data_IF_362546170824
#
_entry.id   IF_362546170824
#
_cell.length_a   1.000
_cell.length_b   1.000
_cell.length_c   1.000
_cell.angle_alpha   90.00
_cell.angle_beta   90.00
_cell.angle_gamma   90.00
#
_symmetry.space_group_name_H-M   'P 1'
#
loop_
_entity.id
_entity.type
_entity.pdbx_description
1 polymer ?
#
# COMPACT_ATOMS: atom_id res chain seq x y z
N UNK A 1 -5.86 -5.82 -3.40
CA UNK A 1 -4.74 -6.50 -3.17
C UNK A 1 -3.85 -6.50 -2.07
N UNK A 2 -3.17 -5.75 -2.06
CA UNK A 2 -1.66 -5.02 -1.27
C UNK A 2 -2.50 -6.05 0.26
N UNK A 3 -3.17 -5.14 0.75
CA UNK A 3 -3.47 -5.54 2.16
C UNK A 3 -3.40 -7.32 2.51
N UNK A 4 -3.83 -8.00 1.48
CA UNK A 4 -4.25 -9.52 1.74
C UNK A 4 -2.47 -10.33 1.77
N UNK A 5 -1.70 -9.73 0.89
CA UNK A 5 -0.03 -9.88 1.27
C UNK A 5 0.21 -9.57 2.84
N UNK A 6 -0.51 -8.91 3.10
CA UNK A 6 -0.20 -8.79 5.13
C UNK A 6 -0.93 -9.44 5.72
N UNK A 7 -1.31 -10.74 5.34
CA UNK A 7 -2.11 -11.19 5.50
C UNK A 7 -1.73 -13.25 6.59
N UNK A 8 -0.10 -12.49 6.59
CA UNK A 8 0.94 -13.85 6.83
C UNK A 8 1.97 -13.28 8.51
N UNK A 9 1.94 -11.89 8.91
CA UNK A 9 2.57 -10.93 9.90
C UNK A 9 2.57 -12.15 11.16
N UNK A 10 1.68 -13.00 11.51
CA UNK A 10 2.06 -13.86 12.22
C UNK A 10 2.83 -14.98 12.13
N UNK A 11 2.88 -15.05 11.18
CA UNK A 11 3.35 -16.65 10.47
C UNK A 11 4.75 -16.34 10.38
N UNK A 12 5.06 -14.71 9.50
CA UNK A 12 6.38 -14.27 9.62
C UNK A 12 7.15 -13.65 11.07
N UNK A 13 6.28 -13.92 11.93
CA UNK A 13 7.04 -13.11 13.29
C UNK A 13 6.92 -14.71 13.86
N UNK A 14 6.64 -15.32 13.16
CA UNK A 14 6.62 -16.97 14.43
C UNK A 14 5.23 -17.09 15.51
N UNK A 15 4.81 -16.28 15.41
CA UNK A 15 3.18 -16.45 16.42
C UNK A 15 2.66 -17.44 15.90
N UNK A 16 2.45 -17.53 15.08
CA UNK A 16 1.53 -19.08 14.12
C UNK A 16 2.14 -19.54 13.52
N UNK A 17 1.59 -21.17 13.56
CA UNK A 17 2.23 -21.89 12.38
C UNK A 17 1.51 -21.82 11.14
N UNK A 18 2.11 -22.21 10.04
CA UNK A 18 1.69 -22.31 8.79
C UNK A 18 0.83 -23.40 8.16
N UNK A 19 1.26 -24.19 8.67
CA UNK A 19 0.12 -25.91 8.32
C UNK A 19 -1.22 -25.25 9.07
N UNK A 20 -1.17 -24.67 10.47
CA UNK A 20 -2.33 -24.36 11.40
C UNK A 20 -3.49 -23.78 10.85
N UNK A 21 -2.79 -22.42 10.25
CA UNK A 21 -3.15 -21.46 9.34
C UNK A 21 -3.62 -21.99 7.95
N UNK A 22 -3.39 -22.62 7.67
CA UNK A 22 -3.62 -23.07 6.33
C UNK A 22 -4.49 -24.30 6.48
N UNK A 23 -4.76 -24.80 7.36
CA UNK A 23 -5.57 -25.98 7.58
C UNK A 23 -6.90 -25.30 8.16
N UNK A 24 -7.13 -24.05 8.76
CA UNK A 24 -8.49 -22.98 9.41
C UNK A 24 -8.42 -22.28 8.05
N UNK A 25 -7.91 -22.17 7.12
CA UNK A 25 -8.66 -21.17 5.67
C UNK A 25 -9.25 -22.69 4.80
N UNK A 26 -8.37 -23.77 4.09
CA UNK A 26 -8.99 -24.87 4.05
C UNK A 26 -10.49 -25.22 4.34
N UNK A 27 -10.75 -25.66 5.68
CA UNK A 27 -11.35 -26.01 6.49
C UNK A 27 -12.79 -24.99 6.37
N UNK A 28 -12.37 -23.29 6.34
CA UNK A 28 -13.40 -22.94 6.57
C UNK A 28 -13.96 -22.27 4.78
N UNK A 29 -12.87 -22.67 4.27
CA UNK A 29 -12.99 -22.77 2.16
C UNK A 29 -14.09 -23.83 1.80
N UNK A 30 -14.30 -25.12 2.47
CA UNK A 30 -14.50 -26.33 2.31
C UNK A 30 -16.16 -25.91 3.10
N UNK A 31 -16.37 -25.49 4.11
CA UNK A 31 -17.29 -25.29 5.07
C UNK A 31 -18.14 -23.95 4.31
N UNK A 32 -18.35 -23.83 3.17
CA UNK A 32 -18.89 -22.75 2.63
C UNK A 32 -20.24 -22.26 3.34
N UNK A 33 -21.24 -23.12 4.13
CA UNK A 33 -22.36 -23.42 4.52
C UNK A 33 -21.95 -22.76 6.29
N UNK A 34 -20.93 -23.12 6.76
CA UNK A 34 -21.01 -22.61 8.52
C UNK A 34 -20.57 -21.12 8.38
N UNK A 35 -21.69 -20.70 8.41
CA UNK A 35 -22.48 -18.79 8.46
C UNK A 35 -20.90 -18.59 9.70
N UNK A 36 -19.98 -17.29 9.45
CA UNK A 36 -19.29 -16.84 10.39
C UNK A 36 -19.04 -16.54 11.87
N UNK A 37 -20.62 -17.21 12.18
CA UNK A 37 -20.95 -17.58 13.44
C UNK A 37 -20.52 -18.75 14.66
N UNK A 38 -19.69 -19.36 13.34
CA UNK A 38 -19.50 -21.05 13.83
C UNK A 38 -17.85 -20.97 14.66
N UNK A 39 -17.01 -19.85 14.21
CA UNK A 39 -15.71 -19.60 14.45
C UNK A 39 -15.66 -19.29 15.35
N UNK A 40 -14.76 -19.23 16.54
CA UNK A 40 -14.04 -18.67 17.33
C UNK A 40 -13.56 -17.26 17.18
N UNK A 41 -13.74 -15.96 18.33
CA UNK A 41 -12.98 -14.91 17.75
C UNK A 41 -11.65 -14.97 17.95
N UNK A 42 -11.08 -16.19 18.39
CA UNK A 42 -9.23 -16.38 18.37
C UNK A 42 -9.18 -16.82 16.90
N UNK A 43 -9.90 -17.64 15.85
CA UNK A 43 -9.72 -18.34 14.81
C UNK A 43 -10.05 -17.29 13.77
N UNK A 44 -10.92 -16.39 13.93
CA UNK A 44 -11.50 -15.21 13.21
C UNK A 44 -10.16 -13.95 13.22
N UNK A 45 -9.15 -13.89 14.34
CA UNK A 45 -8.11 -13.02 14.52
C UNK A 45 -6.90 -13.35 13.89
N UNK A 46 -7.01 -14.66 13.93
CA UNK A 46 -6.03 -15.58 13.36
C UNK A 46 -6.08 -15.84 11.88
N UNK A 47 -6.94 -16.33 11.03
CA UNK A 47 -7.11 -15.64 9.40
C UNK A 47 -6.83 -14.51 9.32
N UNK A 48 -7.43 -13.45 10.29
CA UNK A 48 -7.32 -12.12 9.75
C UNK A 48 -6.03 -11.29 10.10
N UNK A 49 -5.24 -12.17 10.41
CA UNK A 49 -3.76 -11.91 10.45
C UNK A 49 -3.85 -10.39 11.70
N UNK A 50 -4.34 -10.21 12.54
CA UNK A 50 -4.25 -9.25 13.94
C UNK A 50 -3.16 -9.52 14.77
N UNK A 51 -2.76 -8.47 15.22
CA UNK A 51 -1.25 -8.71 16.30
C UNK A 51 -2.56 -9.27 17.59
N UNK A 52 -1.88 -9.56 18.21
CA UNK A 52 -2.15 -10.06 19.41
C UNK A 52 -2.70 -8.42 20.17
N UNK A 53 -4.34 -8.98 21.28
CA UNK A 53 -5.07 -7.63 21.83
C UNK A 53 -4.19 -6.53 22.40
N UNK A 54 -3.43 -7.03 23.44
CA UNK A 54 -2.38 -5.97 24.05
C UNK A 54 -2.10 -4.85 22.91
N UNK A 55 -1.51 -5.82 21.58
CA UNK A 55 -0.40 -4.84 20.89
C UNK A 55 -1.67 -3.71 19.79
N UNK A 56 -2.96 -4.61 19.71
CA UNK A 56 -3.87 -4.22 19.21
C UNK A 56 -3.85 -2.74 19.46
N UNK A 57 -4.57 -3.10 21.10
CA UNK A 57 -4.89 -1.83 21.88
C UNK A 57 -4.04 -1.15 22.38
N UNK A 58 -2.68 -1.27 22.00
CA UNK A 58 -1.69 0.23 22.34
C UNK A 58 -1.48 0.64 21.22
N UNK A 59 -1.79 -0.33 20.29
CA UNK A 59 -1.36 0.63 18.90
C UNK A 59 -2.56 1.46 18.25
N UNK A 60 -4.22 1.11 18.87
CA UNK A 60 -5.16 2.00 19.02
C UNK A 60 -4.94 3.33 19.32
N UNK A 61 -4.61 3.07 20.97
CA UNK A 61 -4.39 4.25 22.13
C UNK A 61 -3.48 5.53 21.57
N UNK A 62 -2.46 4.73 20.68
CA UNK A 62 -1.03 5.39 20.01
C UNK A 62 -1.58 6.53 19.22
N UNK A 63 -2.35 5.63 17.92
CA UNK A 63 -2.63 6.22 16.58
C UNK A 63 -4.12 7.28 16.49
N UNK A 64 -5.00 6.63 17.42
CA UNK A 64 -6.28 7.11 17.22
C UNK A 64 -6.94 7.39 18.74
N UNK A 65 -7.87 8.54 18.89
CA UNK A 65 -9.04 8.69 19.88
C UNK A 65 -9.78 7.71 20.04
N UNK A 66 -10.48 7.31 19.20
CA UNK A 66 -10.98 6.47 18.64
C UNK A 66 -11.21 5.06 19.46
N UNK A 67 -12.47 4.56 19.90
CA UNK A 67 -12.79 3.29 19.39
C UNK A 67 -12.37 2.68 18.20
N UNK A 68 -12.07 0.71 17.93
CA UNK A 68 -12.21 0.60 16.64
C UNK A 68 -13.46 0.15 16.21
N UNK A 69 -14.52 0.49 16.50
CA UNK A 69 -15.87 0.54 15.72
C UNK A 69 -16.33 1.85 15.20
N UNK A 70 -15.82 2.40 16.01
CA UNK A 70 -15.88 4.21 15.34
C UNK A 70 -14.76 4.28 14.59
N UNK A 71 -14.03 4.13 14.69
CA UNK A 71 -13.02 4.27 13.34
C UNK A 71 -12.85 3.33 12.35
N UNK A 72 -13.79 2.64 12.35
CA UNK A 72 -14.16 1.76 10.77
C UNK A 72 -15.31 2.59 10.55
N UNK A 73 -16.23 2.74 10.99
CA UNK A 73 -17.65 3.89 10.98
C UNK A 73 -16.99 5.19 10.42
N UNK A 74 -16.21 5.92 11.32
CA UNK A 74 -15.47 6.89 10.35
C UNK A 74 -14.85 7.21 9.13
N UNK A 75 -13.67 5.85 9.03
CA UNK A 75 -13.46 5.54 8.00
C UNK A 75 -14.46 5.60 7.15
N UNK A 76 -15.11 4.72 7.01
CA UNK A 76 -16.38 4.26 5.64
C UNK A 76 -17.16 5.65 5.39
N UNK A 77 -17.44 6.42 6.46
CA UNK A 77 -18.36 7.52 6.04
C UNK A 77 -17.32 8.94 5.77
N UNK A 78 -16.64 9.03 6.26
CA UNK A 78 -15.54 10.01 6.24
C UNK A 78 -14.12 10.12 6.07
N UNK A 79 -13.56 9.15 4.93
CA UNK A 79 -12.82 9.09 4.60
C UNK A 79 -11.14 10.11 4.56
N UNK A 80 -11.31 10.98 4.71
CA UNK A 80 -11.12 12.32 3.84
C UNK A 80 -10.69 13.19 5.41
N UNK A 81 -11.15 12.77 6.51
CA UNK A 81 -10.84 13.26 7.66
C UNK A 81 -9.77 12.62 8.28
N UNK A 82 -9.41 11.54 7.95
CA UNK A 82 -8.85 10.25 8.53
C UNK A 82 -6.93 11.11 8.90
N UNK A 83 -6.65 11.28 9.74
CA UNK A 83 -5.33 11.42 9.99
C UNK A 83 -4.21 10.54 9.62
N UNK A 84 -2.55 11.10 8.85
CA UNK A 84 -2.61 9.47 8.73
C UNK A 84 -1.82 8.88 9.69
N UNK A 85 -1.61 8.96 10.56
CA UNK A 85 -1.67 7.75 11.98
C UNK A 85 -2.57 7.03 11.64
N UNK A 86 -3.73 7.31 11.98
CA UNK A 86 -5.01 6.28 11.46
C UNK A 86 -4.85 5.15 10.50
N UNK A 87 -4.26 6.21 9.37
CA UNK A 87 -4.74 5.74 7.70
C UNK A 87 -3.75 4.51 7.61
N UNK A 88 -2.33 4.67 8.29
CA UNK A 88 -1.39 4.19 8.55
C UNK A 88 -1.46 2.71 9.38
N UNK A 89 -2.48 2.84 10.88
CA UNK A 89 -2.55 2.01 11.68
C UNK A 89 -3.80 0.57 11.00
N UNK A 90 -5.00 1.55 10.04
CA UNK A 90 -5.67 0.53 9.13
C UNK A 90 -5.01 -0.19 8.10
N UNK A 91 -4.13 0.26 7.36
CA UNK A 91 -3.53 0.08 6.40
C UNK A 91 -2.58 -0.82 6.63
N UNK A 92 -1.92 -0.99 7.83
CA UNK A 92 -0.91 -1.76 8.53
C UNK A 92 -1.78 -3.10 9.64
N UNK A 93 -3.77 -2.81 9.20
CA UNK A 93 -4.31 -4.03 10.52
C UNK A 93 -3.77 -4.16 11.52
N UNK A 94 -3.73 -3.22 12.04
CA UNK A 94 -3.29 -2.86 13.47
C UNK A 94 -1.96 -2.84 13.68
N UNK A 95 -0.73 -3.54 13.14
CA UNK A 95 0.47 -3.47 13.32
C UNK A 95 1.24 -2.34 13.76
N UNK A 96 1.56 -1.93 14.94
CA UNK A 96 2.38 -0.95 15.34
C UNK A 96 3.41 -0.68 14.18
N UNK A 97 4.27 -1.96 14.52
CA UNK A 97 5.64 -1.79 13.49
C UNK A 97 5.42 -3.31 12.33
N UNK A 98 5.78 -3.26 11.35
CA UNK A 98 5.07 -4.37 10.81
C UNK A 98 6.35 -4.97 10.55
N UNK A 99 6.54 -6.78 10.79
CA UNK A 99 8.35 -7.32 10.68
C UNK A 99 8.62 -6.74 9.10
N UNK A 100 10.03 -5.77 9.49
CA UNK A 100 10.52 -5.51 8.00
C UNK A 100 10.96 -7.00 7.30
N UNK A 101 10.57 -7.82 7.64
CA UNK A 101 10.64 -9.65 6.98
C UNK A 101 9.74 -9.51 5.98
N UNK A 102 8.54 -9.23 6.38
CA UNK A 102 7.14 -9.38 5.59
C UNK A 102 7.04 -8.28 4.49
N UNK A 103 7.49 -7.59 4.43
CA UNK A 103 7.84 -6.35 3.07
C UNK A 103 8.69 -7.20 1.79
N UNK A 104 10.15 -7.87 2.44
CA UNK A 104 10.97 -9.10 1.59
C UNK A 104 10.10 -10.03 1.37
N UNK A 105 9.03 -10.86 1.90
CA UNK A 105 8.54 -11.94 1.51
C UNK A 105 7.45 -11.62 0.86
N UNK A 106 6.71 -10.35 0.80
CA UNK A 106 5.67 -10.06 -0.03
C UNK A 106 6.12 -9.82 -1.62
N UNK A 107 7.55 -9.17 -1.43
CA UNK A 107 8.50 -9.36 -2.99
C UNK A 107 8.55 -10.40 -3.59
N UNK A 108 9.12 -11.11 -2.84
CA UNK A 108 9.26 -12.59 -3.16
C UNK A 108 8.36 -13.25 -3.92
N UNK A 109 7.35 -12.84 -3.00
CA UNK A 109 6.11 -14.20 -3.14
C UNK A 109 5.64 -13.56 -4.52
N UNK A 110 5.45 -12.26 -4.75
CA UNK A 110 5.08 -11.67 -6.57
C UNK A 110 5.77 -12.49 -7.47
N UNK A 111 7.45 -12.06 -7.04
CA UNK A 111 8.34 -13.40 -7.88
C UNK A 111 8.00 -14.45 -8.16
N UNK A 112 7.68 -15.15 -7.07
CA UNK A 112 7.68 -17.07 -7.32
C UNK A 112 6.39 -17.75 -7.72
N UNK A 113 5.22 -16.58 -7.30
CA UNK A 113 4.18 -17.13 -7.75
C UNK A 113 3.04 -16.46 -8.72
N UNK A 114 4.03 -15.75 -9.77
CA UNK A 114 3.52 -15.15 -11.27
C UNK A 114 1.76 -14.98 -11.11
N UNK A 115 1.46 -15.51 -12.70
CA UNK A 115 0.08 -15.17 -12.97
C UNK A 115 -0.95 -16.35 -11.90
N UNK A 116 -0.36 -17.14 -10.76
CA UNK A 116 -1.10 -17.98 -9.90
C UNK A 116 -1.87 -17.25 -8.46
N UNK A 117 -0.63 -15.80 -8.16
CA UNK A 117 -0.87 -15.05 -7.01
C UNK A 117 -2.24 -14.51 -7.10
N UNK A 118 -2.58 -14.16 -7.93
CA UNK A 118 -4.08 -13.13 -8.40
C UNK A 118 -5.37 -14.41 -8.07
N UNK A 119 -5.75 -15.56 -8.48
CA UNK A 119 -6.84 -16.26 -8.35
C UNK A 119 -6.82 -16.77 -7.01
N UNK A 120 -5.42 -16.95 -6.38
CA UNK A 120 -5.38 -16.99 -4.71
C UNK A 120 -5.61 -16.15 -4.00
N UNK A 121 -5.35 -14.67 -4.13
CA UNK A 121 -5.31 -13.62 -3.55
C UNK A 121 -7.00 -13.30 -3.86
N UNK A 122 -7.82 -13.61 -4.62
CA UNK A 122 -8.99 -13.41 -4.96
C UNK A 122 -10.09 -14.02 -3.59
N UNK A 123 -9.52 -15.75 -3.85
CA UNK A 123 -9.93 -16.49 -2.83
C UNK A 123 -9.87 -16.10 -1.21
N UNK A 124 -8.81 -15.90 -1.37
CA UNK A 124 -8.57 -15.42 0.26
C UNK A 124 -9.61 -14.17 0.76
N UNK A 125 -9.76 -13.52 -0.60
CA UNK A 125 -10.41 -11.81 -0.54
C UNK A 125 -11.94 -12.55 -0.02
N UNK A 126 -12.27 -12.95 -0.82
CA UNK A 126 -13.47 -13.98 -0.23
C UNK A 126 -14.00 -14.11 1.08
N UNK A 127 -13.06 -15.05 1.55
CA UNK A 127 -12.67 -15.53 2.58
C UNK A 127 -13.14 -13.94 3.90
N UNK A 128 -11.95 -13.42 3.81
CA UNK A 128 -11.51 -12.36 4.78
C UNK A 128 -12.91 -11.58 4.74
N UNK A 129 -13.51 -11.13 3.58
CA UNK A 129 -14.92 -10.27 3.41
C UNK A 129 -15.93 -10.87 4.24
N UNK A 130 -16.14 -12.52 4.24
CA UNK A 130 -17.24 -13.52 5.05
C UNK A 130 -16.77 -13.21 6.74
N UNK A 131 -15.92 -12.72 7.19
CA UNK A 131 -15.63 -12.60 8.41
C UNK A 131 -15.32 -11.42 8.86
N UNK A 132 -15.65 -10.29 8.00
CA UNK A 132 -14.67 -8.78 8.60
C UNK A 132 -16.21 -8.30 8.98
N UNK A 133 -15.67 -7.21 10.23
CA UNK A 133 -17.44 -6.77 11.08
C UNK A 133 -17.95 -5.70 10.39
N UNK A 134 -19.12 -5.41 10.53
CA UNK A 134 -19.75 -3.94 10.06
C UNK A 134 -18.61 -2.82 9.30
N UNK A 135 -19.01 -2.15 8.28
CA UNK A 135 -18.30 -1.30 7.68
C UNK A 135 -17.02 -1.69 7.43
N UNK A 136 -16.28 -2.49 7.62
CA UNK A 136 -15.07 -2.71 7.58
C UNK A 136 -14.38 -3.33 6.38
N UNK A 137 -15.12 -4.00 5.64
CA UNK A 137 -14.82 -3.88 3.98
C UNK A 137 -14.93 -2.80 3.75
N UNK A 138 -15.56 -1.73 3.40
CA UNK A 138 -15.47 -0.15 3.01
C UNK A 138 -14.18 0.42 3.56
N UNK A 139 -13.99 0.18 5.11
CA UNK A 139 -13.48 1.23 5.20
C UNK A 139 -12.11 1.30 4.62
N UNK A 140 -11.37 -0.74 4.83
CA UNK A 140 -10.08 -0.98 3.83
C UNK A 140 -10.31 -0.35 2.47
N UNK A 141 -11.34 -0.40 1.83
CA UNK A 141 -11.41 0.01 0.35
C UNK A 141 -11.19 1.65 0.44
N UNK A 142 -11.50 2.57 1.10
CA UNK A 142 -11.36 3.97 1.78
C UNK A 142 -9.83 3.91 2.04
N UNK A 143 -9.50 3.39 2.70
CA UNK A 143 -8.33 3.68 3.22
C UNK A 143 -7.09 3.13 2.35
N UNK A 144 -7.16 2.54 1.36
CA UNK A 144 -6.03 2.08 0.73
C UNK A 144 -6.26 3.28 -0.78
N UNK A 145 -7.60 3.67 -1.03
CA UNK A 145 -7.76 4.71 -1.79
C UNK A 145 -7.02 6.22 -1.25
N UNK A 146 -7.38 6.42 -0.07
CA UNK A 146 -6.99 7.54 0.73
C UNK A 146 -5.18 7.60 0.87
N UNK A 147 -4.74 6.57 1.33
CA UNK A 147 -3.13 6.25 0.96
C UNK A 147 -2.33 6.22 -0.23
N UNK A 148 -3.00 6.02 -1.36
CA UNK A 148 -3.19 6.19 -3.12
C UNK A 148 -2.78 7.70 -2.77
N UNK A 149 -3.91 8.13 -2.47
CA UNK A 149 -4.25 9.89 -3.16
C UNK A 149 -3.31 10.23 -1.96
N UNK A 150 -3.07 10.47 -0.91
CA UNK A 150 -1.70 10.85 0.31
C UNK A 150 -0.31 10.90 -0.83
N UNK A 151 0.13 9.19 -0.64
CA UNK A 151 1.18 8.94 -1.52
C UNK A 151 1.49 10.02 -3.02
N UNK A 152 0.59 10.03 -4.02
CA UNK A 152 0.53 10.77 -4.90
C UNK A 152 0.76 12.34 -4.45
N UNK A 153 -0.13 12.95 -3.29
CA UNK A 153 0.00 13.58 -2.98
C UNK A 153 1.24 14.51 -2.82
N UNK A 154 2.09 13.71 -1.87
CA UNK A 154 3.19 13.71 -1.31
C UNK A 154 4.20 14.28 -2.05
N UNK A 155 4.16 12.60 -2.93
CA UNK A 155 5.52 12.34 -4.08
C UNK A 155 5.21 13.71 -5.30
N UNK A 156 3.73 14.20 -5.51
CA UNK A 156 3.70 15.38 -6.58
C UNK A 156 4.44 16.78 -5.72
N UNK A 157 4.11 16.77 -4.64
CA UNK A 157 4.73 17.90 -4.19
C UNK A 157 6.37 17.71 -3.78
N UNK A 158 6.73 16.82 -3.24
CA UNK A 158 8.26 16.26 -3.34
C UNK A 158 8.92 16.56 -4.83
N UNK A 159 8.00 16.16 -5.87
CA UNK A 159 8.28 16.24 -7.26
C UNK A 159 8.23 17.68 -7.43
N UNK A 160 7.46 18.61 -7.11
CA UNK A 160 7.60 20.08 -7.78
C UNK A 160 8.29 20.84 -6.73
N UNK A 161 8.84 20.57 -5.75
CA UNK A 161 9.84 21.12 -4.56
C UNK A 161 11.38 20.38 -5.44
N UNK A 162 11.78 19.59 -5.73
CA UNK A 162 12.86 18.82 -6.88
C UNK A 162 12.80 19.89 -8.22
N UNK A 163 11.89 20.05 -8.92
CA UNK A 163 11.37 20.67 -9.61
C UNK A 163 12.28 22.14 -9.85
N UNK A 164 11.57 22.74 -8.40
CA UNK A 164 11.45 24.49 -7.92
C UNK A 164 13.58 24.38 -8.09
N UNK A 165 13.99 23.39 -7.18
CA UNK A 165 15.67 23.24 -7.02
C UNK A 165 16.23 23.20 -8.42
N UNK A 166 15.73 22.40 -8.97
CA UNK A 166 16.44 22.25 -10.62
C UNK A 166 16.59 23.47 -11.12
N UNK A 167 15.33 24.09 -11.21
CA UNK A 167 15.00 25.36 -12.11
C UNK A 167 16.09 26.47 -11.51
N UNK A 168 16.06 26.64 -10.07
CA UNK A 168 16.92 27.54 -9.22
C UNK A 168 18.06 27.16 -9.71
N UNK A 169 18.75 26.55 -10.16
CA UNK A 169 20.00 25.76 -10.46
C UNK A 169 20.38 25.78 -12.35
N UNK A 170 19.15 25.98 -12.55
CA UNK A 170 19.12 25.75 -14.38
C UNK A 170 19.84 27.38 -14.90
N UNK A 171 20.14 27.13 -16.02
CA UNK A 171 20.69 28.37 -17.41
C UNK A 171 19.64 29.73 -17.16
N UNK A 172 19.92 30.50 -17.09
CA UNK A 172 18.98 31.43 -17.43
C UNK A 172 18.15 31.66 -18.57
N UNK A 173 18.34 30.83 -19.67
CA UNK A 173 17.09 30.86 -20.96
C UNK A 173 16.05 29.67 -20.50
N UNK A 174 16.46 28.81 -19.31
CA UNK A 174 15.56 27.90 -19.11
C UNK A 174 14.48 28.20 -18.09
N UNK A 175 14.82 29.14 -16.94
CA UNK A 175 14.46 29.24 -16.63
C UNK A 175 13.52 30.66 -16.94
N UNK A 176 13.58 31.29 -17.83
CA UNK A 176 12.71 32.25 -18.62
C UNK A 176 11.99 31.44 -19.51
N UNK A 177 11.81 30.25 -20.44
CA UNK A 177 11.39 29.24 -20.82
C UNK A 177 10.19 29.04 -20.13
N UNK A 178 10.72 28.68 -18.85
CA UNK A 178 9.32 28.00 -17.74
C UNK A 178 8.66 29.19 -17.44
N UNK A 179 9.19 30.52 -16.80
CA UNK A 179 8.31 31.48 -16.87
C UNK A 179 7.42 31.83 -17.72
N UNK A 180 8.01 31.81 -18.80
CA UNK A 180 6.80 32.12 -20.11
C UNK A 180 5.82 31.73 -20.48
N UNK A 181 5.87 29.78 -19.95
CA UNK A 181 4.97 29.53 -20.43
C UNK A 181 3.95 28.75 -19.79
N UNK A 182 3.01 29.33 -19.09
CA UNK A 182 1.67 29.16 -18.54
C UNK A 182 0.48 28.50 -19.09
N UNK A 183 0.67 28.46 -20.47
CA UNK A 183 0.06 28.12 -21.90
C UNK A 183 0.11 27.13 -22.53
N UNK A 184 1.01 26.47 -22.19
CA UNK A 184 1.30 24.85 -23.49
C UNK A 184 2.25 24.34 -22.97
N UNK A 185 1.63 23.20 -22.36
CA UNK A 185 2.05 21.68 -21.59
C UNK A 185 2.47 20.76 -21.74
N UNK A 186 2.91 21.01 -23.69
CA UNK A 186 3.96 19.94 -24.14
C UNK A 186 5.25 20.31 -24.30
N UNK A 187 6.42 20.54 -23.85
CA UNK A 187 7.14 20.52 -24.28
C UNK A 187 8.21 19.37 -24.50
N UNK A 188 9.13 19.04 -25.65
CA UNK A 188 10.09 18.27 -26.33
C UNK A 188 11.27 19.03 -26.37
N UNK A 189 12.30 17.77 -26.28
CA UNK A 189 13.69 18.45 -26.60
C UNK A 189 14.43 17.29 -27.94
N UNK A 190 15.12 18.17 -29.04
CA UNK A 190 15.67 16.74 -29.82
C UNK A 190 17.19 17.43 -29.78
N UNK A 191 17.47 16.40 -29.49
CA UNK A 191 19.45 16.59 -29.23
C UNK A 191 19.84 15.87 -30.80
N UNK A 192 20.47 17.19 -31.48
CA UNK A 192 21.94 16.59 -32.46
C UNK A 192 22.29 15.85 -32.27
N UNK A 193 22.77 14.71 -32.74
CA UNK A 193 24.08 14.13 -32.33
C UNK A 193 25.17 14.21 -33.53
N UNK A 194 26.36 14.71 -33.44
CA UNK A 194 27.45 15.63 -34.81
C UNK A 194 28.33 14.33 -34.24
N UNK A 195 28.12 13.66 -36.20
CA UNK A 195 28.88 12.44 -35.64
C UNK A 195 30.38 12.70 -35.81
N UNK A 196 30.85 11.68 -34.40
CA UNK A 196 32.40 11.50 -34.70
C UNK A 196 32.65 11.95 -33.12
N UNK A 197 31.46 12.31 -32.11
CA UNK A 197 31.67 12.04 -30.71
C UNK A 197 31.61 10.20 -30.10
N UNK A 198 32.48 9.84 -29.39
CA UNK A 198 32.63 8.48 -28.69
C UNK A 198 31.46 8.20 -27.86
N UNK A 199 31.06 7.37 -27.87
CA UNK A 199 29.97 6.70 -27.16
C UNK A 199 29.58 6.22 -25.73
N UNK A 200 31.12 6.62 -25.79
CA UNK A 200 31.15 6.38 -24.08
C UNK A 200 30.57 7.69 -23.48
N UNK A 201 30.37 8.69 -23.80
CA UNK A 201 30.29 10.00 -23.27
C UNK A 201 28.83 10.27 -23.72
N UNK A 202 28.32 9.28 -24.61
CA UNK A 202 26.08 9.45 -24.14
C UNK A 202 25.63 8.78 -23.60
N UNK A 203 26.45 7.66 -22.52
CA UNK A 203 26.01 7.02 -21.46
C UNK A 203 24.71 7.56 -20.62
N UNK A 204 25.43 8.62 -19.68
CA UNK A 204 25.23 9.63 -19.21
C UNK A 204 23.73 10.16 -19.31
N UNK A 205 23.08 10.83 -20.13
CA UNK A 205 22.08 11.30 -20.23
C UNK A 205 20.68 10.37 -20.29
N UNK A 206 20.89 8.83 -20.53
CA UNK A 206 19.79 7.99 -20.80
C UNK A 206 18.79 7.74 -19.57
N UNK A 207 19.42 7.59 -18.26
CA UNK A 207 19.03 7.46 -17.15
C UNK A 207 18.19 8.99 -16.34
N UNK A 208 17.16 9.49 -16.92
CA UNK A 208 16.45 9.97 -16.42
C UNK A 208 14.94 10.42 -17.44
N UNK A 209 14.19 9.20 -17.57
CA UNK A 209 12.58 9.38 -17.99
C UNK A 209 12.03 8.21 -17.39
N UNK A 210 11.00 8.42 -15.71
CA UNK A 210 9.98 8.05 -15.65
C UNK A 210 9.22 7.87 -16.91
N UNK A 211 8.23 6.56 -16.56
CA UNK A 211 7.27 6.24 -17.20
C UNK A 211 6.23 7.01 -17.36
N UNK A 212 5.78 7.79 -18.35
CA UNK A 212 4.43 7.98 -18.57
C UNK A 212 3.74 7.88 -19.85
N UNK A 213 3.05 6.33 -19.86
CA UNK A 213 2.22 5.88 -21.02
C UNK A 213 2.67 5.17 -22.57
#
# INVERSE_FOLDING_TARGET
MEHLVKMFYRIISGLDALDTTLTSITTLSENKSTSSSSLTDHDRHHILDFPNPDHKSAALTTSSSLTKPELLKHTAESPQDLTDSEIELLQNRYWADPPHKALKVQGAAHHILGDEIGPLMSHLEEICISLYEENKAYALENITTEWVRHMMSTSQAEQAAEDEDILVQAWPWVQRLWDEDETYSIWSYTFFIVPGIDKVRLEDYQYRFGTVI
#
